data_IF_432112063383
#
_entry.id   IF_432112063383
#
_cell.length_a   1.000
_cell.length_b   1.000
_cell.length_c   1.000
_cell.angle_alpha   90.00
_cell.angle_beta   90.00
_cell.angle_gamma   90.00
#
_symmetry.space_group_name_H-M   'P 1'
#
loop_
_entity.id
_entity.type
_entity.pdbx_description
1 polymer ?
#
# COMPACT_ATOMS: atom_id res chain seq x y z
N UNK A 1 -12.25 -5.38 14.89
CA UNK A 1 -10.80 -4.99 13.95
C UNK A 1 -11.23 -5.11 12.43
N UNK A 2 -12.22 -6.45 12.56
CA UNK A 2 -12.72 -7.41 11.90
C UNK A 2 -13.68 -6.37 11.00
N UNK A 3 -12.70 -6.16 9.43
CA UNK A 3 -13.37 -5.15 8.67
C UNK A 3 -12.02 -3.73 8.11
N UNK A 4 -11.73 -3.66 9.29
CA UNK A 4 -10.34 -2.56 8.28
C UNK A 4 -9.65 -3.41 7.76
N UNK A 5 -9.14 -2.29 7.15
CA UNK A 5 -8.07 -2.69 5.59
C UNK A 5 -6.40 -2.00 5.85
N UNK A 6 -5.37 -2.35 5.91
CA UNK A 6 -4.59 -1.58 5.97
C UNK A 6 -4.00 -1.19 4.23
N UNK A 7 -3.64 0.08 4.16
CA UNK A 7 -3.38 0.90 3.27
C UNK A 7 -1.62 1.14 3.50
N UNK A 8 -1.12 1.10 1.96
CA UNK A 8 0.32 1.29 2.07
C UNK A 8 0.40 2.26 0.82
N UNK A 9 0.38 3.86 1.29
CA UNK A 9 0.74 4.82 0.75
C UNK A 9 2.42 5.43 0.45
N UNK A 10 2.25 4.96 -1.16
CA UNK A 10 3.87 5.55 -1.74
C UNK A 10 3.81 6.72 -2.24
N UNK A 11 4.34 8.02 -1.90
CA UNK A 11 4.31 8.92 -2.68
C UNK A 11 5.60 9.24 -3.34
N UNK A 12 5.80 9.22 -4.82
CA UNK A 12 6.43 9.63 -5.43
C UNK A 12 6.81 11.44 -6.01
N UNK A 13 8.06 12.11 -5.08
CA UNK A 13 8.03 13.48 -5.57
C UNK A 13 8.52 13.80 -6.58
N UNK A 14 9.60 13.08 -6.95
CA UNK A 14 10.72 13.20 -8.41
C UNK A 14 10.78 11.85 -9.09
N UNK A 15 10.32 12.05 -10.31
CA UNK A 15 10.41 10.68 -11.14
C UNK A 15 11.39 10.67 -11.94
N UNK A 16 12.50 9.52 -11.81
CA UNK A 16 13.71 9.34 -13.13
C UNK A 16 13.50 10.13 -14.74
N UNK A 17 14.23 10.62 -14.80
CA UNK A 17 14.36 11.00 -16.08
C UNK A 17 13.89 10.18 -17.57
N UNK A 18 14.13 9.05 -17.10
CA UNK A 18 14.22 8.41 -18.12
C UNK A 18 12.16 8.02 -18.46
N UNK A 19 11.59 7.88 -18.01
CA UNK A 19 10.06 7.64 -17.73
C UNK A 19 9.04 8.97 -18.13
N UNK A 20 8.58 8.78 -19.05
CA UNK A 20 8.23 9.77 -20.14
C UNK A 20 6.92 10.47 -19.29
N UNK A 21 6.70 10.65 -18.00
CA UNK A 21 6.29 11.23 -17.21
C UNK A 21 6.82 12.60 -16.48
N UNK A 22 7.59 12.77 -16.50
CA UNK A 22 8.57 14.04 -16.44
C UNK A 22 7.88 15.54 -16.08
N UNK A 23 6.91 15.58 -16.75
CA UNK A 23 6.28 17.01 -16.59
C UNK A 23 5.05 16.87 -15.88
N UNK A 24 4.81 16.13 -14.76
CA UNK A 24 3.44 16.29 -14.02
C UNK A 24 3.34 17.47 -12.61
N UNK A 25 3.09 18.82 -12.50
CA UNK A 25 2.71 19.64 -11.48
C UNK A 25 2.79 19.23 -9.93
N UNK A 26 2.33 17.93 -9.95
CA UNK A 26 1.72 17.08 -8.26
C UNK A 26 2.52 15.75 -8.55
N UNK A 27 2.55 15.34 -7.22
CA UNK A 27 3.41 14.36 -6.84
C UNK A 27 2.73 13.03 -7.31
N UNK A 28 3.28 12.16 -7.61
CA UNK A 28 2.29 10.82 -8.12
C UNK A 28 2.50 9.96 -7.05
N UNK A 29 1.06 9.52 -6.72
CA UNK A 29 0.86 8.57 -5.69
C UNK A 29 0.11 6.88 -6.29
N UNK A 30 0.82 6.30 -5.41
CA UNK A 30 0.69 4.68 -5.46
C UNK A 30 0.25 4.13 -4.32
N UNK A 31 -0.87 3.52 -3.73
CA UNK A 31 -1.71 3.26 -3.04
C UNK A 31 -1.68 1.51 -3.14
N UNK A 32 -1.14 0.71 -2.30
CA UNK A 32 -0.87 -0.43 -1.96
C UNK A 32 -2.62 -1.23 -1.16
N UNK A 33 -3.17 -1.28 -1.56
CA UNK A 33 -4.28 -2.50 -0.47
C UNK A 33 -3.43 -4.08 -0.07
N UNK A 34 -3.96 -4.06 1.36
CA UNK A 34 -3.94 -5.12 1.93
C UNK A 34 -5.11 -5.95 2.33
N UNK A 35 -5.08 -7.44 2.49
CA UNK A 35 -6.33 -7.84 3.00
C UNK A 35 -6.41 -7.21 4.57
N UNK A 36 -8.13 -7.75 4.38
CA UNK A 36 -8.62 -7.25 5.75
C UNK A 36 -7.65 -8.02 7.05
N UNK A 37 -7.19 -6.79 8.36
CA UNK A 37 -7.46 -7.47 9.27
C UNK A 37 -8.53 -8.49 10.01
N UNK A 38 -7.80 -9.83 9.97
CA UNK A 38 -8.33 -11.06 10.27
C UNK A 38 -8.09 -11.26 11.89
N UNK A 39 -8.59 -12.69 12.43
CA UNK A 39 -8.03 -13.22 13.72
C UNK A 39 -6.28 -12.75 13.86
N UNK A 40 -5.74 -12.19 14.91
CA UNK A 40 -4.36 -12.17 15.09
C UNK A 40 -3.45 -13.94 15.00
N UNK A 41 -2.52 -14.10 15.11
CA UNK A 41 -1.97 -15.32 15.06
C UNK A 41 -1.97 -15.60 16.46
N UNK A 42 -2.60 -17.31 16.35
CA UNK A 42 -3.12 -17.78 18.13
C UNK A 42 -1.11 -17.53 18.84
N UNK A 43 0.01 -17.87 18.21
CA UNK A 43 1.28 -18.58 18.39
C UNK A 43 2.09 -16.81 18.35
N UNK A 44 1.60 -16.26 17.95
CA UNK A 44 2.78 -14.62 17.64
C UNK A 44 2.13 -13.84 18.28
N UNK A 45 0.48 -13.54 17.64
CA UNK A 45 -0.03 -12.12 18.68
C UNK A 45 -0.26 -11.22 17.46
N UNK A 46 0.40 -11.87 16.35
CA UNK A 46 0.59 -10.64 15.14
C UNK A 46 -0.77 -10.93 13.83
N UNK A 47 -0.97 -9.99 13.50
CA UNK A 47 -2.16 -9.82 12.35
C UNK A 47 -1.26 -10.10 10.98
N UNK A 48 -1.84 -10.99 10.23
CA UNK A 48 -1.52 -11.99 9.10
C UNK A 48 -1.86 -10.74 8.03
N UNK A 49 -1.22 -9.90 7.19
CA UNK A 49 -1.52 -9.50 6.14
C UNK A 49 -0.86 -9.62 4.50
N UNK A 50 -1.80 -9.57 3.34
CA UNK A 50 -1.47 -10.07 2.40
C UNK A 50 -1.57 -9.34 1.15
N UNK A 51 -0.67 -8.84 0.30
CA UNK A 51 -1.14 -7.87 -1.00
C UNK A 51 -2.29 -8.49 -1.18
N UNK A 52 -3.25 -7.18 -1.62
CA UNK A 52 -4.14 -7.39 -2.21
C UNK A 52 -4.25 -7.35 -3.52
N UNK A 53 -4.83 -8.63 -4.27
CA UNK A 53 -4.33 -8.09 -5.83
C UNK A 53 -5.57 -7.73 -6.62
N UNK A 54 -6.28 -7.28 -6.19
CA UNK A 54 -7.99 -7.07 -6.91
C UNK A 54 -7.61 -5.24 -6.56
#
# INVERSE_FOLDING_TARGET
LTGLHVGHVHTIFELPKHYPLCCFPHPLVYVEWFTPLCNPDPITGFYHISKSTR
#
